data_IF_613451188610
#
_entry.id   IF_613451188610
#
_cell.length_a   1.000
_cell.length_b   1.000
_cell.length_c   1.000
_cell.angle_alpha   90.00
_cell.angle_beta   90.00
_cell.angle_gamma   90.00
#
_symmetry.space_group_name_H-M   'P 1'
#
loop_
_entity.id
_entity.type
_entity.pdbx_description
1 polymer ?
#
# COMPACT_ATOMS: atom_id res chain seq x y z
N UNK A 1 -17.45 4.48 -13.47
CA UNK A 1 -16.89 5.32 -12.81
C UNK A 1 -15.70 5.04 -12.34
N UNK A 2 -14.49 5.14 -12.88
CA UNK A 2 -13.07 5.14 -12.03
C UNK A 2 -12.84 6.12 -11.14
N UNK A 3 -11.80 6.16 -9.98
CA UNK A 3 -11.31 6.95 -9.22
C UNK A 3 -9.71 6.87 -8.75
N UNK A 4 -8.77 7.42 -8.87
CA UNK A 4 -7.62 7.03 -8.35
C UNK A 4 -7.95 7.36 -6.93
N UNK A 5 -7.25 6.89 -6.31
CA UNK A 5 -6.76 6.49 -4.19
C UNK A 5 -5.37 6.75 -4.47
N UNK A 6 -5.07 7.61 -3.95
CA UNK A 6 -3.51 7.51 -3.12
C UNK A 6 -3.35 6.85 -1.87
N UNK A 7 -2.24 6.53 -1.74
CA UNK A 7 -1.67 5.59 -0.71
C UNK A 7 -0.50 5.85 -0.28
N UNK A 8 -0.02 6.97 0.61
CA UNK A 8 1.00 7.32 1.45
C UNK A 8 1.80 6.48 2.27
N UNK A 9 0.92 5.40 2.85
CA UNK A 9 1.38 4.75 3.75
C UNK A 9 2.42 3.59 3.11
N UNK A 10 3.49 3.18 3.65
CA UNK A 10 4.59 2.17 3.45
C UNK A 10 3.98 0.77 4.27
N UNK A 11 3.48 0.88 5.42
CA UNK A 11 3.46 0.15 6.41
C UNK A 11 1.83 -0.27 7.03
N UNK A 12 1.61 -1.34 7.21
CA UNK A 12 0.30 -1.86 7.96
C UNK A 12 -0.56 -1.15 9.37
N UNK A 13 -1.39 -0.95 9.55
CA UNK A 13 -1.49 -0.08 10.91
C UNK A 13 -1.82 -1.45 11.71
N UNK A 14 -1.07 -1.26 13.55
CA UNK A 14 -1.18 -2.36 14.10
C UNK A 14 -2.38 -1.87 15.10
N UNK A 15 -3.00 -2.80 15.32
CA UNK A 15 -4.63 -2.82 16.08
C UNK A 15 -4.05 -3.80 17.16
N UNK A 16 -4.40 -3.34 18.20
CA UNK A 16 -3.97 -4.60 19.37
C UNK A 16 -5.82 -4.36 20.09
N UNK A 17 -6.38 -5.20 19.57
CA UNK A 17 -7.48 -5.86 20.73
C UNK A 17 -7.27 -6.71 21.88
N UNK A 18 -8.34 -6.78 22.59
CA UNK A 18 -7.66 -7.46 24.01
C UNK A 18 -6.97 -8.81 24.32
N UNK A 19 -6.93 -9.35 23.07
CA UNK A 19 -6.42 -10.89 23.09
C UNK A 19 -5.08 -11.17 22.19
N UNK A 20 -4.95 -10.29 20.63
CA UNK A 20 -3.81 -10.59 19.76
C UNK A 20 -4.39 -9.09 18.76
N UNK A 21 -3.13 -8.69 18.65
CA UNK A 21 -2.60 -7.96 17.40
C UNK A 21 -3.11 -8.14 16.24
N UNK A 22 -4.46 -7.53 15.51
CA UNK A 22 -4.03 -7.46 14.46
C UNK A 22 -3.27 -5.99 13.70
N UNK A 23 -3.14 -6.74 12.04
CA UNK A 23 -2.57 -5.62 11.14
C UNK A 23 -3.33 -5.34 10.40
N UNK A 24 -3.44 -4.05 10.18
CA UNK A 24 -4.84 -3.71 8.98
C UNK A 24 -3.64 -2.98 7.43
N UNK A 25 -4.13 -3.35 6.48
CA UNK A 25 -3.58 -2.41 5.46
C UNK A 25 -3.90 -1.43 5.13
N UNK A 26 -3.07 -0.68 5.05
CA UNK A 26 -2.66 0.84 4.65
C UNK A 26 -2.24 1.06 3.39
N UNK A 27 -1.03 0.52 2.84
CA UNK A 27 -0.55 0.38 1.55
C UNK A 27 -1.06 0.12 0.23
N UNK A 28 -2.31 -0.53 0.85
CA UNK A 28 -2.74 -0.45 -0.77
C UNK A 28 -2.60 -2.05 -1.45
N UNK A 29 -1.67 -2.55 -0.98
CA UNK A 29 -1.38 -3.46 -1.82
C UNK A 29 -1.57 -5.41 -1.54
N UNK A 30 -2.21 -5.23 -0.29
CA UNK A 30 -2.90 -6.69 0.28
C UNK A 30 -3.75 -7.53 -0.74
N UNK A 31 -3.43 -8.56 -1.22
CA UNK A 31 -4.72 -9.54 -2.13
C UNK A 31 -5.80 -9.72 -0.89
N UNK A 32 -6.10 -9.87 0.39
CA UNK A 32 -6.53 -10.52 1.31
C UNK A 32 -7.02 -9.36 2.25
N UNK A 33 -7.62 -8.14 1.76
CA UNK A 33 -8.06 -7.37 2.45
C UNK A 33 -9.05 -7.56 3.44
N UNK A 34 -9.25 -7.01 4.26
CA UNK A 34 -8.97 -5.24 5.14
C UNK A 34 -7.51 -5.59 5.82
N UNK A 35 -6.94 -6.72 5.51
CA UNK A 35 -5.83 -7.30 6.66
C UNK A 35 -4.33 -7.48 6.01
N UNK A 36 -3.60 -6.92 6.39
CA UNK A 36 -1.99 -7.32 6.15
C UNK A 36 -1.69 -8.50 5.71
N UNK A 37 -1.37 -8.78 4.52
CA UNK A 37 -0.88 -10.46 3.92
C UNK A 37 0.56 -10.36 3.57
N UNK A 38 1.51 -8.93 4.10
CA UNK A 38 3.07 -8.94 3.83
C UNK A 38 3.23 -8.62 2.54
N UNK A 39 2.25 -7.59 1.79
CA UNK A 39 2.54 -7.68 0.53
C UNK A 39 3.11 -6.24 0.43
N UNK A 40 3.15 -5.04 1.46
CA UNK A 40 3.39 -4.13 2.14
C UNK A 40 5.50 -4.29 2.02
N UNK A 41 5.87 -4.70 2.09
CA UNK A 41 7.13 -5.65 1.98
C UNK A 41 7.73 -4.72 0.13
N UNK A 42 6.50 -5.06 -0.44
CA UNK A 42 7.19 -4.32 -1.97
C UNK A 42 7.08 -2.54 -2.00
N UNK A 43 6.32 -2.10 -1.29
CA UNK A 43 6.35 -0.72 -1.05
C UNK A 43 7.76 -0.30 -0.43
N UNK A 44 8.67 -0.85 0.29
CA UNK A 44 9.77 -0.63 0.68
C UNK A 44 10.34 -0.25 -0.35
N UNK A 45 10.16 -0.10 -1.66
CA UNK A 45 11.29 -0.14 -2.47
C UNK A 45 10.99 1.39 -3.05
N UNK A 46 9.77 1.62 -3.11
CA UNK A 46 9.53 3.26 -3.47
C UNK A 46 10.26 4.08 -2.67
N UNK A 47 10.60 5.62 -3.98
CA UNK A 47 11.50 6.38 -3.32
C UNK A 47 10.65 7.47 -3.13
N UNK A 48 10.50 8.49 -2.22
CA UNK A 48 10.18 9.44 -1.47
C UNK A 48 9.82 10.61 -2.71
N UNK A 49 8.27 11.39 -2.98
CA UNK A 49 8.22 12.59 -3.70
C UNK A 49 7.69 11.55 -5.28
N UNK A 50 7.40 10.44 -5.38
CA UNK A 50 7.38 9.94 -6.53
C UNK A 50 6.23 8.74 -6.01
N UNK A 51 5.29 8.45 -7.33
CA UNK A 51 4.23 7.71 -7.80
C UNK A 51 4.54 6.80 -8.37
N UNK A 52 4.25 5.17 -7.56
CA UNK A 52 4.30 4.28 -8.02
C UNK A 52 2.62 3.88 -8.37
N UNK A 53 2.78 3.51 -9.95
CA UNK A 53 0.95 2.97 -10.20
C UNK A 53 1.36 1.25 -10.61
N UNK A 54 1.20 0.47 -9.66
CA UNK A 54 0.39 -0.86 -9.72
C UNK A 54 -0.29 -1.66 -10.90
N UNK A 55 -0.19 -3.01 -11.13
CA UNK A 55 -0.86 -3.27 -12.11
C UNK A 55 -2.37 -3.62 -11.18
N UNK A 56 -3.36 -4.54 -11.54
CA UNK A 56 -4.80 -5.26 -11.04
C UNK A 56 -4.19 -5.63 -10.00
N UNK A 57 -3.05 -6.84 -10.32
CA UNK A 57 -2.88 -7.68 -9.46
C UNK A 57 -2.00 -7.30 -8.33
N UNK A 58 -1.23 -5.42 -8.02
CA UNK A 58 -0.75 -5.22 -7.01
C UNK A 58 0.61 -5.86 -7.14
N UNK A 59 0.85 -6.62 -8.36
CA UNK A 59 2.21 -7.15 -7.97
C UNK A 59 3.24 -6.62 -8.69
N UNK A 60 3.57 -5.38 -9.72
CA UNK A 60 4.32 -5.07 -10.56
C UNK A 60 4.13 -3.52 -10.59
N UNK A 61 4.69 -2.80 -10.52
CA UNK A 61 5.33 -1.72 -10.72
C UNK A 61 5.04 -1.14 -12.91
N UNK A 62 3.86 -0.64 -13.03
CA UNK A 62 3.79 -0.35 -14.59
C UNK A 62 3.62 0.93 -14.88
N UNK A 63 3.91 2.10 -13.67
CA UNK A 63 4.24 3.45 -14.22
C UNK A 63 5.07 4.35 -13.06
N UNK A 64 5.97 4.71 -13.06
CA UNK A 64 6.69 5.42 -11.91
C UNK A 64 6.95 7.44 -12.56
N UNK A 65 6.24 8.15 -11.70
CA UNK A 65 6.26 9.20 -12.27
C UNK A 65 6.43 10.45 -11.12
N UNK A 66 6.83 11.43 -11.01
CA UNK A 66 7.54 12.25 -9.75
C UNK A 66 5.87 12.45 -9.56
N UNK A 67 6.19 12.67 -7.59
CA UNK A 67 4.56 13.43 -7.12
C UNK A 67 4.83 15.13 -7.33
N UNK A 68 3.79 15.71 -7.91
CA UNK A 68 4.26 16.93 -7.98
C UNK A 68 3.21 17.36 -7.03
N UNK A 69 2.79 16.91 -6.10
CA UNK A 69 1.52 17.23 -5.01
C UNK A 69 2.48 16.93 -3.70
N UNK A 70 3.59 16.31 -3.62
CA UNK A 70 4.31 16.26 -1.97
C UNK A 70 4.84 16.72 -1.51
#
# INVERSE_FOLDING_TARGET
MARMIRFDADQPIRVDPQDKPVFVCACGLTKKGPFCDGSHSAAKKEQPGRLYVYDSDRQNVVDERADDEA
#
